data_IF_984000196360
#
_entry.id   IF_984000196360
#
_cell.length_a   1.000
_cell.length_b   1.000
_cell.length_c   1.000
_cell.angle_alpha   90.00
_cell.angle_beta   90.00
_cell.angle_gamma   90.00
#
_symmetry.space_group_name_H-M   'P 1'
#
loop_
_entity.id
_entity.type
_entity.pdbx_description
1 polymer ?
#
# COMPACT_ATOMS: atom_id res chain seq x y z
N UNK A 1 -27.29 -2.02 -15.59
CA UNK A 1 -25.95 -3.15 -15.51
C UNK A 1 -25.61 -2.32 -14.14
N UNK A 2 -25.34 -3.57 -13.26
CA UNK A 2 -24.94 -3.38 -11.72
C UNK A 2 -23.46 -3.80 -11.87
N UNK A 3 -22.28 -2.83 -11.66
CA UNK A 3 -20.79 -3.59 -11.53
C UNK A 3 -20.49 -2.97 -10.93
N UNK A 4 -20.81 -3.62 -9.62
CA UNK A 4 -20.58 -3.78 -8.13
C UNK A 4 -19.74 -4.56 -7.70
N UNK A 5 -18.90 -5.43 -8.09
CA UNK A 5 -17.77 -6.40 -7.85
C UNK A 5 -16.49 -5.71 -7.20
N UNK A 6 -16.12 -5.19 -6.11
CA UNK A 6 -14.68 -4.47 -5.79
C UNK A 6 -14.13 -5.58 -6.00
N UNK A 7 -13.46 -6.20 -7.15
CA UNK A 7 -13.02 -7.39 -7.64
C UNK A 7 -11.35 -6.96 -7.30
N UNK A 8 -10.19 -7.53 -6.21
CA UNK A 8 -9.25 -7.11 -5.55
C UNK A 8 -8.74 -7.68 -6.73
N UNK A 9 -7.87 -7.12 -7.72
CA UNK A 9 -7.02 -8.06 -8.32
C UNK A 9 -6.00 -8.75 -8.00
N UNK A 10 -6.19 -9.69 -9.01
CA UNK A 10 -5.02 -11.39 -8.44
C UNK A 10 -3.71 -11.19 -8.38
N UNK A 11 -3.04 -11.66 -7.07
CA UNK A 11 -1.57 -11.44 -6.83
C UNK A 11 -0.67 -11.52 -7.94
N UNK A 12 -0.70 -12.31 -8.87
CA UNK A 12 -0.16 -11.97 -10.31
C UNK A 12 -0.20 -11.28 -10.80
N UNK A 13 -1.70 -10.76 -11.08
CA UNK A 13 -1.65 -8.96 -12.24
C UNK A 13 -0.56 -8.02 -11.33
N UNK A 14 -0.78 -8.07 -9.93
CA UNK A 14 -0.40 -7.29 -9.33
C UNK A 14 1.64 -7.17 -9.76
N UNK A 15 2.19 -8.34 -9.39
CA UNK A 15 3.07 -8.61 -9.47
C UNK A 15 3.85 -8.58 -10.66
N UNK A 16 2.98 -8.83 -11.85
CA UNK A 16 3.31 -8.06 -13.33
C UNK A 16 3.48 -6.95 -13.29
N UNK A 17 2.59 -6.32 -12.86
CA UNK A 17 2.84 -4.37 -13.00
C UNK A 17 3.52 -3.90 -12.60
N UNK A 18 3.90 -4.71 -11.61
CA UNK A 18 5.66 -3.94 -10.51
C UNK A 18 6.72 -4.37 -11.19
N UNK A 19 6.52 -5.45 -11.78
CA UNK A 19 7.86 -5.93 -12.55
C UNK A 19 8.22 -5.31 -13.72
N UNK A 20 6.56 -5.15 -14.86
CA UNK A 20 6.94 -4.09 -16.06
C UNK A 20 7.05 -2.31 -15.73
N UNK A 21 7.06 -2.11 -14.28
CA UNK A 21 7.26 -0.66 -13.55
C UNK A 21 8.79 -0.67 -13.79
N UNK A 22 8.80 -1.53 -12.94
CA UNK A 22 10.60 -1.75 -12.38
C UNK A 22 11.58 -2.15 -13.38
N UNK A 23 11.23 -2.67 -13.95
CA UNK A 23 12.03 -2.68 -15.61
C UNK A 23 12.34 -1.71 -16.22
N UNK A 24 11.57 -0.76 -16.33
CA UNK A 24 11.56 0.38 -17.43
C UNK A 24 10.72 0.11 -18.73
N UNK A 25 10.33 -0.66 -18.75
CA UNK A 25 9.20 -1.00 -20.18
C UNK A 25 8.08 -0.72 -20.19
N UNK A 26 7.30 -0.34 -19.18
CA UNK A 26 6.38 0.21 -19.20
C UNK A 26 6.50 1.65 -18.06
N UNK A 27 5.63 2.90 -18.73
CA UNK A 27 5.18 3.97 -17.82
C UNK A 27 3.87 3.94 -17.14
N UNK A 28 3.91 4.52 -16.02
CA UNK A 28 2.69 4.55 -15.38
C UNK A 28 1.44 4.79 -16.04
N UNK A 29 1.42 5.54 -17.45
CA UNK A 29 0.38 5.90 -18.02
C UNK A 29 -0.07 4.23 -18.68
N UNK A 30 0.63 4.12 -19.20
CA UNK A 30 0.86 2.56 -19.75
C UNK A 30 0.02 1.52 -19.07
N UNK A 31 0.72 1.39 -18.35
CA UNK A 31 -0.47 0.62 -16.91
C UNK A 31 -1.39 0.72 -16.79
N UNK A 32 -1.87 2.07 -16.45
CA UNK A 32 -3.18 2.46 -16.12
C UNK A 32 -4.02 2.21 -17.24
N UNK A 33 -3.87 2.67 -18.24
CA UNK A 33 -4.45 2.15 -19.76
C UNK A 33 -4.48 0.95 -19.76
N UNK A 34 -3.36 -0.42 -19.94
CA UNK A 34 -3.50 -1.31 -20.13
C UNK A 34 -4.34 -2.58 -19.16
N UNK A 35 -4.22 -2.02 -18.29
CA UNK A 35 -5.45 -2.95 -16.75
C UNK A 35 -6.58 -2.08 -16.02
N UNK A 36 -6.11 -0.93 -16.59
CA UNK A 36 -8.08 0.43 -16.13
C UNK A 36 -7.97 0.76 -14.61
N UNK A 37 -6.60 0.83 -14.24
CA UNK A 37 -6.10 1.50 -13.03
C UNK A 37 -5.61 2.67 -12.88
N UNK A 38 -6.21 3.28 -11.72
CA UNK A 38 -5.23 4.78 -11.85
C UNK A 38 -4.13 4.91 -11.67
N UNK A 39 -3.38 5.69 -12.08
CA UNK A 39 -1.91 6.15 -11.71
C UNK A 39 -1.84 6.30 -9.82
N UNK A 40 -2.59 6.55 -8.84
CA UNK A 40 -2.48 6.69 -8.05
C UNK A 40 -2.73 5.36 -7.35
N UNK A 41 -3.15 4.32 -7.98
CA UNK A 41 -3.40 2.45 -7.43
C UNK A 41 -1.72 2.19 -7.72
N UNK A 42 -0.90 2.57 -9.00
CA UNK A 42 -0.05 1.94 -9.38
C UNK A 42 1.43 2.02 -8.64
N UNK A 43 1.04 4.07 -8.39
CA UNK A 43 2.30 3.95 -7.22
C UNK A 43 1.90 3.72 -5.75
N UNK A 44 1.09 3.64 -5.35
CA UNK A 44 0.48 2.58 -4.05
C UNK A 44 1.56 0.94 -4.01
N UNK A 45 1.00 0.77 -5.26
CA UNK A 45 1.32 -0.94 -5.63
C UNK A 45 3.11 -0.98 -5.25
N UNK A 46 3.71 0.01 -6.18
CA UNK A 46 4.87 0.11 -6.61
C UNK A 46 5.36 0.30 -4.74
N UNK A 47 5.07 1.44 -4.20
CA UNK A 47 5.85 1.71 -2.68
C UNK A 47 5.14 0.69 -1.85
N UNK A 48 3.96 0.27 -1.87
CA UNK A 48 4.25 -0.95 -1.32
C UNK A 48 4.93 -2.00 -1.19
N UNK A 49 5.43 -2.38 -2.34
CA UNK A 49 6.42 -3.29 -3.17
C UNK A 49 8.01 -2.80 -2.75
N UNK A 50 8.12 -2.05 -2.68
CA UNK A 50 9.33 -1.03 -2.30
C UNK A 50 9.38 -1.02 -0.44
N UNK A 51 8.27 -1.35 -0.05
CA UNK A 51 8.37 -1.05 1.59
C UNK A 51 8.84 -2.38 2.13
N UNK A 52 8.17 -3.26 1.35
CA UNK A 52 8.15 -4.55 1.70
C UNK A 52 9.74 -5.38 1.44
N UNK A 53 10.29 -4.76 0.28
CA UNK A 53 12.01 -5.06 0.12
C UNK A 53 12.55 -4.20 0.73
N UNK A 54 12.20 -3.27 1.45
CA UNK A 54 13.56 -2.23 2.55
C UNK A 54 13.37 -3.51 3.54
N UNK A 55 14.67 -3.52 3.70
CA UNK A 55 15.40 -4.50 5.04
C UNK A 55 15.39 -3.63 6.26
N UNK A 56 14.28 -2.76 5.84
CA UNK A 56 14.06 -1.21 7.57
C UNK A 56 13.26 -2.90 8.28
N UNK A 57 14.45 -3.62 9.09
CA UNK A 57 14.16 -3.64 10.85
C UNK A 57 12.28 -3.72 10.93
N UNK A 58 11.63 -4.50 11.25
CA UNK A 58 10.66 -4.97 11.90
C UNK A 58 10.45 -4.11 13.52
N UNK A 59 10.94 -3.10 13.10
CA UNK A 59 10.09 -1.85 14.15
C UNK A 59 8.22 -2.09 14.07
N UNK A 60 7.72 -3.40 14.04
CA UNK A 60 6.55 -3.81 14.46
C UNK A 60 5.97 -2.05 15.09
N UNK A 61 5.11 -2.07 13.92
CA UNK A 61 4.17 -0.83 14.26
C UNK A 61 2.96 -1.22 15.29
N UNK A 62 3.62 -2.03 16.44
CA UNK A 62 2.80 -1.85 18.07
C UNK A 62 2.83 -0.58 18.95
N UNK A 63 2.28 0.56 18.23
CA UNK A 63 1.81 1.78 19.11
C UNK A 63 1.10 1.13 20.17
N UNK A 64 1.64 0.75 21.33
CA UNK A 64 0.56 0.40 22.68
C UNK A 64 -0.43 2.01 22.79
N UNK A 65 -1.50 1.17 22.33
CA UNK A 65 -2.68 2.97 22.46
C UNK A 65 -2.25 3.48 23.89
N UNK A 66 -1.89 4.48 23.72
CA UNK A 66 -1.44 5.61 24.78
C UNK A 66 -3.29 5.70 25.29
N UNK A 67 -3.23 5.05 26.47
CA UNK A 67 -4.69 4.89 27.49
C UNK A 67 -3.90 6.30 28.51
N UNK A 68 -4.86 7.16 27.46
CA UNK A 68 -4.40 8.83 28.11
C UNK A 68 -5.44 8.91 29.36
N UNK A 69 -5.21 8.06 30.41
CA UNK A 69 -5.75 8.54 31.37
C UNK A 69 -5.27 9.25 32.59
N UNK A 70 -6.12 10.78 32.14
CA UNK A 70 -5.98 11.82 33.08
C UNK A 70 -5.78 11.16 34.70
N UNK A 71 -5.17 10.75 35.68
CA UNK A 71 -5.04 11.46 36.75
C UNK A 71 -4.79 12.80 37.37
N UNK A 72 -5.63 13.62 37.32
CA UNK A 72 -5.54 14.61 38.31
C UNK A 72 -5.18 14.59 39.54
N UNK A 73 -4.20 15.40 40.26
CA UNK A 73 -3.31 15.49 41.17
C UNK A 73 -4.71 15.01 42.28
N UNK A 74 -4.36 14.94 43.39
CA UNK A 74 -4.28 14.97 45.07
C UNK A 74 -3.66 14.27 46.15
N UNK A 75 -2.65 15.35 46.11
CA UNK A 75 -1.07 15.91 47.25
C UNK A 75 -2.21 15.57 48.65
N UNK A 76 -1.64 14.64 49.88
CA UNK A 76 -0.88 15.14 51.09
C UNK A 76 -0.27 14.18 51.51
#
# INVERSE_FOLDING_TARGET
MELTSKSRLPRLVKERIICEYLSGSKTVQMLSEEYGMSRNAINQLVSRHKSKFSPVFDAKLILPAMNRKKTIEDTT
#
